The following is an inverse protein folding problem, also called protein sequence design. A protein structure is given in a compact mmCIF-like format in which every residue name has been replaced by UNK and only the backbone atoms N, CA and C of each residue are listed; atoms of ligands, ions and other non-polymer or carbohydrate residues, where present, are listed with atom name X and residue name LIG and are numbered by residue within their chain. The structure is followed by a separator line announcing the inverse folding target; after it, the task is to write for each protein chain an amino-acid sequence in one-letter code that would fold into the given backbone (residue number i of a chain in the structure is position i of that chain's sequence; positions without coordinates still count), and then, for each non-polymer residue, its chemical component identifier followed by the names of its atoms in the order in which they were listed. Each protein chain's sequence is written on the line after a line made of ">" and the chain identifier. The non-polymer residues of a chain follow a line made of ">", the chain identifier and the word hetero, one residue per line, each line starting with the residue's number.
data_IF_303477165480
#
_entry.id   IF_303477165480
#
_cell.length_a   1.000
_cell.length_b   1.000
_cell.length_c   1.000
_cell.angle_alpha   90.00
_cell.angle_beta   90.00
_cell.angle_gamma   90.00
#
_symmetry.space_group_name_H-M   'P 1'
#
loop_
_entity.id
_entity.type
_entity.pdbx_description
1 polymer ?
#
# COMPACT_ATOMS: atom_id res chain seq x y z
N UNK A 1 60.29 -34.08 11.26
CA UNK A 1 59.04 -33.05 11.14
C UNK A 1 58.68 -32.47 9.80
N UNK A 2 57.54 -32.76 8.69
CA UNK A 2 57.64 -32.36 7.90
C UNK A 2 56.03 -31.12 8.06
N UNK A 3 56.35 -30.32 7.56
CA UNK A 3 55.10 -29.06 7.64
C UNK A 3 54.26 -29.15 6.48
N UNK A 4 53.27 -29.54 6.96
CA UNK A 4 52.40 -29.45 5.34
C UNK A 4 51.73 -28.22 5.23
N UNK A 5 52.01 -27.65 4.37
CA UNK A 5 51.43 -26.27 3.53
C UNK A 5 49.85 -26.40 3.72
N UNK A 6 48.60 -25.97 4.10
CA UNK A 6 47.31 -26.12 3.75
C UNK A 6 47.33 -24.77 3.37
N UNK A 7 47.21 -25.02 1.76
CA UNK A 7 46.50 -23.97 1.01
C UNK A 7 45.41 -23.75 0.84
N UNK A 8 44.96 -22.74 1.66
CA UNK A 8 43.34 -22.26 1.79
C UNK A 8 42.71 -21.94 0.14
N UNK A 9 42.26 -22.70 -0.53
CA UNK A 9 41.30 -22.38 -1.89
C UNK A 9 40.33 -21.76 -1.19
N UNK A 10 40.64 -20.01 -1.32
CA UNK A 10 39.86 -19.10 -1.42
C UNK A 10 38.63 -19.74 -2.46
N UNK A 11 37.45 -20.12 -2.82
CA UNK A 11 36.63 -20.22 -3.63
C UNK A 11 35.87 -18.85 -4.26
N UNK A 12 35.60 -18.05 -5.63
CA UNK A 12 34.68 -16.87 -5.18
C UNK A 12 33.49 -17.27 -4.69
N UNK A 13 33.19 -16.28 -4.09
CA UNK A 13 31.52 -16.21 -3.42
C UNK A 13 31.23 -15.71 -4.86
N UNK A 14 30.46 -16.94 -5.31
CA UNK A 14 28.98 -16.81 -6.69
C UNK A 14 28.07 -15.53 -6.26
N UNK A 15 28.50 -14.53 -6.54
CA UNK A 15 27.31 -12.94 -6.22
C UNK A 15 26.23 -13.70 -6.52
N UNK A 16 25.07 -13.99 -5.46
CA UNK A 16 23.96 -14.61 -5.72
C UNK A 16 23.04 -13.44 -6.70
N UNK A 17 22.20 -13.68 -7.91
CA UNK A 17 21.30 -12.78 -8.13
C UNK A 17 20.77 -11.98 -7.52
N UNK A 18 20.61 -10.37 -8.35
CA UNK A 18 20.54 -9.75 -7.40
C UNK A 18 18.97 -9.86 -7.41
N UNK A 19 18.46 -9.60 -5.65
CA UNK A 19 16.89 -9.52 -5.11
C UNK A 19 17.00 -8.35 -3.97
N UNK A 20 15.32 -8.33 -3.92
CA UNK A 20 14.88 -7.68 -3.10
C UNK A 20 14.31 -8.42 -2.25
N UNK A 21 14.28 -7.78 -0.79
CA UNK A 21 13.40 -8.12 0.49
C UNK A 21 12.37 -7.44 0.57
N UNK A 22 11.00 -7.31 1.31
CA UNK A 22 9.80 -6.38 1.23
C UNK A 22 10.45 -5.24 1.85
N UNK A 23 10.17 -3.95 1.60
CA UNK A 23 10.64 -2.80 2.02
C UNK A 23 10.36 -2.23 2.73
N UNK A 24 8.74 -2.84 3.47
CA UNK A 24 7.92 -2.48 4.97
C UNK A 24 8.08 -2.88 5.69
N UNK A 25 8.07 -2.36 7.13
CA UNK A 25 7.18 -3.01 8.31
C UNK A 25 5.74 -3.28 8.37
N UNK A 26 5.19 -4.01 7.27
CA UNK A 26 3.96 -4.10 7.42
C UNK A 26 3.51 -5.30 6.87
N UNK A 27 2.19 -5.86 7.05
CA UNK A 27 1.50 -7.07 6.77
C UNK A 27 0.87 -6.45 5.29
N UNK A 28 1.37 -6.93 4.39
CA UNK A 28 0.53 -6.97 2.90
C UNK A 28 -0.18 -7.53 2.77
N UNK A 29 -1.64 -6.77 2.68
CA UNK A 29 -3.05 -7.20 2.29
C UNK A 29 -3.79 -7.09 3.57
N UNK A 30 -3.27 -6.39 4.70
CA UNK A 30 -3.87 -6.22 6.00
C UNK A 30 -3.81 -4.30 6.61
N UNK A 31 -2.41 -4.22 7.03
CA UNK A 31 -1.84 -2.96 7.23
C UNK A 31 -1.34 -2.43 6.26
N UNK A 32 -0.92 -2.89 5.00
CA UNK A 32 -0.32 -2.04 4.08
C UNK A 32 -0.60 -2.92 2.73
N UNK A 33 -0.92 -2.01 1.28
CA UNK A 33 -1.13 -3.04 0.31
C UNK A 33 -0.76 -2.28 -1.17
N UNK A 34 -0.31 -3.04 -2.34
CA UNK A 34 -0.08 -2.39 -3.19
C UNK A 34 -0.67 -1.73 -3.97
N UNK A 35 -0.38 -0.43 -4.54
CA UNK A 35 -1.85 0.39 -4.88
C UNK A 35 -1.48 0.15 -6.50
N UNK A 36 0.15 0.32 -7.03
CA UNK A 36 0.15 0.79 -7.98
C UNK A 36 1.54 -0.16 -8.52
N UNK A 37 1.94 -0.31 -9.60
CA UNK A 37 2.69 -0.97 -10.05
C UNK A 37 3.78 -0.12 -11.21
N UNK A 38 4.95 -0.53 -11.91
CA UNK A 38 5.43 0.17 -12.67
C UNK A 38 4.81 0.38 -13.63
N UNK A 39 5.15 1.51 -14.78
CA UNK A 39 4.27 1.38 -15.79
C UNK A 39 5.50 0.38 -17.16
N UNK A 40 4.83 0.06 -18.11
CA UNK A 40 5.46 -0.94 -18.70
C UNK A 40 4.94 -0.63 -20.24
N UNK A 41 3.68 0.62 -19.92
CA UNK A 41 3.77 1.05 -21.53
C UNK A 41 3.95 2.43 -22.01
N UNK A 42 4.89 2.51 -22.94
CA UNK A 42 5.18 3.73 -23.06
C UNK A 42 4.60 5.16 -23.17
N UNK A 43 2.96 4.25 -23.47
CA UNK A 43 2.07 5.39 -24.27
C UNK A 43 1.17 5.67 -22.87
N UNK A 44 0.46 6.97 -23.02
CA UNK A 44 -0.75 6.98 -21.85
C UNK A 44 -1.59 6.16 -21.54
N UNK A 45 -1.65 5.22 -22.11
CA UNK A 45 -2.34 4.23 -21.39
C UNK A 45 -2.44 3.64 -20.53
N UNK A 46 -0.95 3.64 -20.05
CA UNK A 46 -0.14 2.89 -18.89
C UNK A 46 -0.67 1.37 -19.25
N UNK A 47 0.19 0.61 -17.96
CA UNK A 47 -0.23 -0.80 -17.82
C UNK A 47 1.29 -1.37 -16.65
N UNK A 48 0.47 -2.35 -15.70
CA UNK A 48 0.83 -3.02 -14.75
C UNK A 48 1.76 -4.19 -15.32
N UNK A 49 2.64 -5.04 -15.00
CA UNK A 49 2.94 -6.22 -15.71
C UNK A 49 2.55 -7.46 -15.80
N UNK A 50 1.04 -7.04 -15.25
CA UNK A 50 -0.66 -8.33 -16.50
C UNK A 50 -0.92 -7.42 -17.28
N UNK A 51 -0.63 -6.66 -17.43
CA UNK A 51 -1.29 -5.81 -18.83
C UNK A 51 -2.80 -5.09 -17.68
N UNK A 52 -2.66 -4.87 -16.33
CA UNK A 52 -3.67 -4.02 -16.15
C UNK A 52 -3.71 -2.72 -15.93
N UNK A 53 -4.78 -2.53 -15.12
CA UNK A 53 -5.06 -1.06 -14.94
C UNK A 53 -4.16 -0.55 -13.75
N UNK A 54 -3.80 -0.91 -12.56
CA UNK A 54 -2.83 -0.92 -11.35
C UNK A 54 -1.42 -0.06 -11.62
N UNK A 55 -1.44 0.92 -12.70
CA UNK A 55 -0.95 2.32 -12.63
C UNK A 55 -1.44 3.12 -13.49
N UNK A 56 -0.26 4.22 -13.84
CA UNK A 56 -0.59 5.18 -15.06
C UNK A 56 0.15 5.94 -15.05
N UNK A 57 0.22 6.67 -16.30
CA UNK A 57 1.45 7.16 -17.39
C UNK A 57 2.84 7.64 -16.57
N UNK A 58 3.97 6.93 -17.14
CA UNK A 58 5.12 6.98 -16.89
C UNK A 58 5.22 6.86 -15.23
N UNK A 59 4.50 5.85 -14.75
CA UNK A 59 4.73 5.66 -13.57
C UNK A 59 6.00 4.83 -12.97
N UNK A 60 7.03 5.23 -12.51
CA UNK A 60 8.52 4.93 -12.11
C UNK A 60 8.76 3.43 -11.16
N UNK A 61 8.00 3.10 -10.37
CA UNK A 61 8.01 2.21 -9.34
C UNK A 61 6.57 1.89 -9.33
N UNK A 62 6.97 0.60 -8.04
CA UNK A 62 5.90 0.16 -7.45
C UNK A 62 5.55 0.82 -5.81
N UNK A 63 4.09 1.47 -6.17
CA UNK A 63 3.78 1.94 -4.66
C UNK A 63 2.78 1.11 -3.47
N UNK A 64 2.87 1.23 -2.38
CA UNK A 64 3.16 0.65 -0.89
C UNK A 64 2.05 1.59 -0.30
N UNK A 65 1.02 0.89 -0.16
CA UNK A 65 0.46 2.60 0.68
C UNK A 65 -0.54 1.90 2.03
N UNK A 66 -0.28 2.80 2.48
CA UNK A 66 -1.27 3.08 3.71
C UNK A 66 -2.25 2.82 4.07
N UNK A 67 -3.62 2.74 4.48
CA UNK A 67 -5.00 2.16 4.65
C UNK A 67 -5.15 4.45 5.11
N UNK A 68 -4.90 4.89 5.98
CA UNK A 68 -5.23 6.05 6.54
C UNK A 68 -3.76 7.23 6.74
N UNK A 69 -4.06 8.44 7.11
CA UNK A 69 -3.36 9.20 7.62
C UNK A 69 -2.90 8.89 9.37
N UNK A 70 -4.05 8.30 9.67
CA UNK A 70 -3.97 7.49 11.18
C UNK A 70 -2.75 6.32 11.36
N UNK A 71 -2.45 5.99 10.02
CA UNK A 71 -1.61 4.74 10.65
C UNK A 71 -0.25 5.34 9.88
N UNK A 72 -0.16 6.37 8.98
CA UNK A 72 1.56 7.26 8.97
C UNK A 72 1.66 7.80 10.33
N UNK A 73 1.03 8.11 10.56
CA UNK A 73 0.89 9.38 12.28
C UNK A 73 1.74 8.23 13.41
N UNK A 74 0.78 6.98 13.09
CA UNK A 74 1.60 5.57 14.23
C UNK A 74 2.72 4.87 13.71
N UNK A 75 3.37 5.53 12.54
CA UNK A 75 4.41 5.40 12.11
C UNK A 75 4.75 3.31 11.45
N UNK A 76 5.32 3.88 10.25
CA UNK A 76 5.63 2.72 9.51
C UNK A 76 6.97 2.57 8.74
N UNK A 77 7.67 1.29 9.28
CA UNK A 77 8.75 1.65 8.67
C UNK A 77 9.19 1.12 7.52
N UNK A 78 10.00 1.76 6.72
CA UNK A 78 10.89 1.88 5.46
C UNK A 78 12.36 1.26 5.51
N UNK A 79 12.48 -0.28 4.97
CA UNK A 79 13.53 -0.93 5.47
C UNK A 79 13.98 -0.89 3.79
N UNK A 80 15.58 -0.68 3.73
CA UNK A 80 16.30 -1.17 3.01
C UNK A 80 15.90 -2.55 2.02
N UNK A 81 15.44 -2.51 0.75
CA UNK A 81 15.07 -4.33 0.04
C UNK A 81 16.06 -5.23 -0.40
N UNK A 82 17.17 -4.16 -0.47
CA UNK A 82 19.14 -5.10 -0.81
C UNK A 82 19.78 -4.39 -0.08
N UNK A 83 21.07 -5.50 0.40
CA UNK A 83 22.20 -4.61 0.81
C UNK A 83 23.18 -3.49 -0.21
N UNK A 84 23.65 -2.35 0.35
CA UNK A 84 24.14 -1.76 -0.88
C UNK A 84 24.44 -0.22 0.06
N UNK A 85 24.76 0.79 -0.45
CA UNK A 85 25.54 2.20 0.19
C UNK A 85 24.41 2.99 0.11
N UNK A 86 24.36 3.99 0.54
CA UNK A 86 23.43 5.27 0.85
C UNK A 86 23.86 6.71 -0.20
N UNK A 87 23.70 6.41 -1.71
CA UNK A 87 24.33 7.66 -2.61
C UNK A 87 23.70 8.80 -1.81
N UNK A 88 22.37 9.32 -1.70
CA UNK A 88 21.54 10.23 -1.51
C UNK A 88 20.49 10.54 -0.67
N UNK A 89 20.52 11.38 0.58
CA UNK A 89 19.02 11.31 1.17
C UNK A 89 18.89 12.88 1.13
N UNK A 90 17.16 13.18 1.05
CA UNK A 90 16.56 14.35 1.44
C UNK A 90 15.34 14.18 2.61
N UNK A 91 15.52 15.37 3.50
CA UNK A 91 14.68 15.22 4.38
C UNK A 91 14.39 16.47 5.49
N UNK A 92 13.51 17.06 4.31
CA UNK A 92 13.28 18.51 4.38
C UNK A 92 12.07 18.89 4.38
N UNK A 93 11.22 17.93 3.63
CA UNK A 93 9.80 18.53 2.85
C UNK A 93 8.76 17.94 3.93
N UNK A 94 7.71 18.77 4.06
CA UNK A 94 6.60 18.84 4.61
C UNK A 94 5.92 17.45 4.12
N UNK A 95 5.26 16.90 4.84
CA UNK A 95 4.00 15.85 4.65
C UNK A 95 2.92 16.23 4.56
N UNK A 96 2.95 16.91 3.31
CA UNK A 96 1.32 17.69 3.03
C UNK A 96 1.13 16.89 1.44
N UNK A 97 -0.17 16.51 1.49
CA UNK A 97 -1.15 16.16 0.26
C UNK A 97 -0.58 17.33 -1.26
N UNK A 98 0.07 16.54 -2.60
CA UNK A 98 0.18 17.44 -3.07
C UNK A 98 -1.08 18.36 -3.94
N UNK A 99 -2.37 17.88 -3.46
CA UNK A 99 -3.54 18.42 -3.88
C UNK A 99 -4.20 19.18 -2.81
N UNK A 100 -3.81 19.55 -1.48
CA UNK A 100 -4.10 20.47 -0.31
C UNK A 100 -3.86 21.90 -0.64
N UNK A 101 -4.48 22.61 -0.70
CA UNK A 101 -4.46 24.02 -0.63
C UNK A 101 -3.18 24.77 -0.12
N UNK A 102 -2.41 24.22 0.87
CA UNK A 102 -1.06 24.75 0.98
C UNK A 102 0.08 23.27 0.19
N UNK A 103 -0.11 22.74 -0.03
CA UNK A 103 0.73 22.14 -1.02
C UNK A 103 2.28 22.71 -1.09
N UNK A 104 3.20 22.07 -0.97
CA UNK A 104 4.64 22.81 -1.39
C UNK A 104 4.79 22.86 -2.68
N UNK A 105 5.89 23.83 -2.91
CA UNK A 105 6.46 23.65 -4.66
C UNK A 105 6.96 22.20 -4.82
N UNK A 106 6.68 21.79 -5.69
CA UNK A 106 7.27 20.16 -5.88
C UNK A 106 8.16 19.91 -7.14
N UNK A 107 8.57 21.24 -7.96
CA UNK A 107 9.16 21.29 -8.94
C UNK A 107 11.05 20.96 -8.48
N UNK A 108 10.93 19.84 -9.54
CA UNK A 108 12.39 18.98 -9.28
C UNK A 108 12.48 17.90 -7.60
N UNK A 109 11.15 17.82 -7.03
CA UNK A 109 11.10 17.36 -5.67
C UNK A 109 10.05 16.34 -5.62
N UNK A 110 9.67 15.78 -6.73
CA UNK A 110 8.58 15.18 -6.77
C UNK A 110 8.81 13.62 -6.14
N UNK A 111 9.80 13.33 -5.81
CA UNK A 111 10.07 11.85 -4.53
C UNK A 111 9.95 12.57 -3.51
N UNK A 112 9.97 13.67 -2.78
CA UNK A 112 10.00 13.93 -1.12
C UNK A 112 11.00 13.72 -0.77
N UNK A 113 10.72 13.51 0.54
CA UNK A 113 11.66 13.10 1.54
C UNK A 113 12.16 11.81 0.64
N UNK A 114 13.14 11.10 0.38
CA UNK A 114 13.81 10.06 0.20
C UNK A 114 15.15 9.47 0.55
N UNK A 115 15.36 8.25 0.08
CA UNK A 115 16.62 7.81 0.06
C UNK A 115 17.23 7.19 -0.79
N UNK A 116 18.60 7.09 -1.31
CA UNK A 116 18.68 6.53 -2.89
C UNK A 116 20.13 5.81 -2.48
N UNK A 117 19.74 4.12 -2.57
CA UNK A 117 20.71 3.27 -2.65
C UNK A 117 21.16 2.82 -3.65
N UNK A 118 22.60 2.81 -3.98
CA UNK A 118 23.57 1.89 -4.49
C UNK A 118 24.24 0.40 -4.30
N UNK A 119 24.04 -0.19 -5.33
CA UNK A 119 24.04 -1.55 -4.94
C UNK A 119 25.15 -2.70 -5.95
N UNK A 120 25.29 -3.74 -5.73
CA UNK A 120 26.53 -4.22 -6.91
C UNK A 120 25.59 -4.03 -8.31
N UNK A 121 26.42 -4.21 -9.04
CA UNK A 121 26.35 -4.86 -10.20
C UNK A 121 25.60 -3.48 -11.41
N UNK A 122 25.35 -2.49 -10.76
CA UNK A 122 25.08 -0.94 -11.43
C UNK A 122 23.32 -1.16 -10.88
N UNK A 123 22.66 -1.70 -9.95
CA UNK A 123 21.21 -1.11 -9.42
C UNK A 123 21.15 -0.40 -8.44
N UNK A 124 19.79 0.21 -8.66
CA UNK A 124 19.67 0.83 -7.63
C UNK A 124 18.39 0.94 -7.06
N UNK A 125 18.08 1.05 -5.76
CA UNK A 125 16.98 1.72 -5.79
C UNK A 125 16.59 3.32 -4.86
N UNK A 126 15.24 3.36 -5.24
CA UNK A 126 14.75 4.89 -4.69
C UNK A 126 13.37 4.78 -3.96
N UNK A 127 13.89 5.32 -2.73
CA UNK A 127 12.56 5.08 -1.71
C UNK A 127 11.77 6.58 -1.63
N UNK A 128 10.92 6.57 -1.90
CA UNK A 128 10.42 8.18 -2.22
C UNK A 128 9.02 8.67 -1.14
N UNK A 129 8.45 9.52 -0.61
CA UNK A 129 7.84 10.00 0.11
C UNK A 129 7.95 10.10 1.36
N UNK A 130 9.23 9.44 2.02
CA UNK A 130 9.41 9.62 3.30
C UNK A 130 9.11 11.07 4.01
N UNK A 131 8.35 10.20 5.66
CA UNK A 131 8.04 11.33 6.37
C UNK A 131 9.33 12.45 6.97
N UNK A 132 8.82 13.69 6.95
CA UNK A 132 9.47 14.46 7.46
C UNK A 132 10.51 14.35 8.44
N UNK A 133 11.40 13.98 8.64
CA UNK A 133 12.47 14.22 9.95
C UNK A 133 12.48 13.13 10.44
N UNK A 134 12.31 11.35 9.50
CA UNK A 134 11.99 9.90 9.98
C UNK A 134 13.34 9.30 9.48
N UNK A 135 14.29 10.13 8.85
CA UNK A 135 15.49 9.28 8.27
C UNK A 135 16.70 8.65 9.42
N UNK A 136 17.04 7.95 8.54
CA UNK A 136 17.68 7.21 9.76
C UNK A 136 19.42 6.72 9.59
N UNK A 137 19.27 7.02 7.74
CA UNK A 137 20.86 6.60 7.36
C UNK A 137 21.13 8.41 6.97
N UNK A 138 22.35 8.28 6.18
CA UNK A 138 23.16 9.37 5.95
C UNK A 138 23.54 8.96 4.53
N UNK A 139 24.10 9.82 3.53
CA UNK A 139 25.17 9.39 2.41
C UNK A 139 26.29 8.60 2.61
N UNK A 140 27.06 7.78 2.08
CA UNK A 140 28.17 6.62 2.26
C UNK A 140 27.70 5.80 3.85
N UNK A 141 26.73 5.81 4.37
CA UNK A 141 26.12 4.40 5.25
C UNK A 141 25.96 3.58 4.09
N UNK A 142 26.91 2.28 4.62
CA UNK A 142 26.20 1.02 3.92
C UNK A 142 25.28 0.14 4.97
N UNK A 143 24.35 -0.26 4.53
CA UNK A 143 23.26 -1.26 4.62
C UNK A 143 23.04 -2.34 4.34
N UNK A 144 22.08 -2.89 5.53
CA UNK A 144 21.52 -4.84 4.45
C UNK A 144 20.20 -4.63 4.47
N UNK A 145 19.60 -5.57 3.73
CA UNK A 145 18.33 -6.11 3.51
C UNK A 145 17.88 -5.83 4.72
N UNK A 146 16.56 -5.22 5.02
CA UNK A 146 16.09 -4.65 6.28
C UNK A 146 16.33 -3.74 7.42
N UNK A 147 17.51 -2.88 7.09
CA UNK A 147 18.07 -1.81 7.44
C UNK A 147 16.95 -0.71 7.72
N UNK A 148 16.54 -0.16 8.60
CA UNK A 148 15.42 0.91 8.94
C UNK A 148 16.00 2.51 7.77
N UNK A 149 15.13 2.70 7.00
CA UNK A 149 15.54 3.85 6.51
C UNK A 149 14.92 5.29 6.82
N UNK A 150 13.98 4.90 7.38
CA UNK A 150 12.90 6.34 8.29
C UNK A 150 11.57 5.76 8.12
N UNK A 151 10.11 6.25 7.76
CA UNK A 151 8.96 6.22 7.75
C UNK A 151 8.41 6.39 6.63
N UNK A 152 7.05 5.72 6.44
CA UNK A 152 6.16 5.92 5.27
C UNK A 152 5.81 7.36 5.32
N UNK A 153 5.36 8.88 4.80
CA UNK A 153 5.32 9.83 4.81
C UNK A 153 4.11 10.41 3.71
N UNK A 154 4.24 11.86 3.83
CA UNK A 154 3.57 12.45 2.65
C UNK A 154 4.03 13.70 1.84
N UNK A 155 4.95 13.55 1.50
CA UNK A 155 6.09 14.55 1.34
C UNK A 155 6.18 14.38 -0.66
N UNK A 156 6.38 15.26 -1.17
CA UNK A 156 6.19 15.37 -2.26
C UNK A 156 5.13 14.85 -3.26
N UNK A 157 5.09 14.60 -4.32
CA UNK A 157 4.27 14.20 -5.41
C UNK A 157 3.16 13.33 -5.43
N UNK A 158 2.26 13.50 -3.60
CA UNK A 158 1.73 12.19 -2.86
C UNK A 158 0.51 13.08 -2.45
N UNK A 159 -0.79 12.07 -2.70
CA UNK A 159 -1.94 12.46 -2.24
C UNK A 159 -3.06 11.49 -1.07
N UNK A 160 -1.84 10.56 -0.89
CA UNK A 160 -1.77 9.34 0.31
C UNK A 160 -1.02 9.01 1.08
N UNK A 161 -0.78 8.39 2.36
CA UNK A 161 0.59 7.88 2.74
C UNK A 161 1.01 6.56 1.99
N UNK A 162 2.31 6.06 1.14
CA UNK A 162 2.53 5.41 0.85
C UNK A 162 4.36 5.46 0.60
N UNK A 163 5.35 4.19 0.31
CA UNK A 163 6.26 4.16 -0.04
C UNK A 163 6.27 4.33 -1.71
N UNK A 164 7.19 4.76 -2.39
CA UNK A 164 7.21 4.28 -3.81
C UNK A 164 8.41 4.47 -3.65
N UNK A 165 8.48 2.94 -4.42
CA UNK A 165 9.99 2.43 -5.18
C UNK A 165 9.94 1.98 -5.81
N UNK A 166 11.22 2.66 -6.80
CA UNK A 166 11.83 2.75 -7.78
C UNK A 166 13.04 1.57 -7.86
N UNK A 167 13.22 1.01 -9.01
CA UNK A 167 14.31 0.43 -9.27
C UNK A 167 14.84 0.65 -10.35
N UNK A 168 16.07 0.84 -10.77
CA UNK A 168 16.99 1.36 -11.93
C UNK A 168 18.12 0.02 -12.07
N UNK A 169 18.69 -0.60 -13.41
CA UNK A 169 19.90 -1.27 -13.59
C UNK A 169 20.17 -0.03 -14.63
N UNK A 170 21.56 0.05 -14.36
CA UNK A 170 22.18 0.79 -15.04
C UNK A 170 21.64 2.10 -15.61
N UNK A 171 20.82 2.85 -14.76
CA UNK A 171 19.90 3.98 -14.88
C UNK A 171 18.48 3.45 -16.19
N UNK A 172 18.51 2.41 -16.37
CA UNK A 172 17.25 2.24 -16.50
C UNK A 172 16.34 1.69 -15.71
N UNK A 173 15.04 1.94 -15.46
CA UNK A 173 13.92 1.86 -14.82
C UNK A 173 13.46 0.22 -14.86
N UNK A 174 13.23 -0.56 -13.51
CA UNK A 174 13.24 -2.07 -13.76
C UNK A 174 11.65 -2.57 -12.93
N UNK A 175 10.63 -3.17 -13.73
CA UNK A 175 9.79 -3.77 -12.67
C UNK A 175 10.46 -4.72 -12.06
N UNK A 176 10.19 -4.54 -10.95
CA UNK A 176 10.50 -5.76 -9.96
C UNK A 176 9.86 -7.01 -9.94
N UNK A 177 8.47 -6.88 -10.46
CA UNK A 177 7.60 -8.04 -10.33
C UNK A 177 8.34 -8.91 -11.61
N UNK A 178 8.60 -8.11 -13.00
CA UNK A 178 8.75 -9.04 -14.23
C UNK A 178 9.82 -8.47 -14.63
N UNK A 179 11.17 -8.32 -14.32
CA UNK A 179 12.34 -8.05 -14.65
C UNK A 179 12.29 -8.75 -16.18
N UNK A 180 12.26 -7.86 -16.97
CA UNK A 180 12.55 -8.05 -18.62
C UNK A 180 11.49 -7.58 -19.64
N UNK A 181 11.31 -8.48 -21.17
CA UNK A 181 10.90 -7.64 -22.10
C UNK A 181 9.17 -6.97 -21.82
N UNK A 182 9.51 -5.20 -21.69
CA UNK A 182 8.27 -4.80 -21.01
C UNK A 182 7.05 -4.62 -22.29
N UNK A 183 7.13 -5.34 -23.34
CA UNK A 183 6.35 -5.89 -24.60
C UNK A 183 5.23 -6.76 -24.30
N UNK A 184 5.22 -8.19 -23.03
CA UNK A 184 4.96 -8.38 -22.33
C UNK A 184 4.28 -8.60 -21.13
N UNK A 185 2.78 -9.27 -21.44
CA UNK A 185 2.34 -9.44 -20.08
C UNK A 185 2.71 -10.39 -19.04
N UNK A 186 2.28 -10.87 -18.06
CA UNK A 186 2.48 -12.07 -17.32
C UNK A 186 4.40 -11.64 -16.41
N UNK A 187 4.26 -12.89 -15.69
CA UNK A 187 5.58 -13.25 -15.33
C UNK A 187 6.22 -14.37 -16.13
N UNK A 188 6.90 -13.49 -17.13
CA UNK A 188 7.82 -14.71 -18.38
C UNK A 188 9.11 -15.16 -17.67
N UNK A 189 9.40 -13.37 -16.73
CA UNK A 189 10.69 -14.13 -15.92
C UNK A 189 10.56 -14.03 -14.51
N UNK A 190 11.69 -14.70 -13.88
CA UNK A 190 10.84 -14.78 -12.21
C UNK A 190 11.19 -13.32 -11.64
N UNK A 191 10.66 -13.30 -10.97
CA UNK A 191 10.25 -12.14 -9.73
C UNK A 191 11.47 -11.41 -9.25
N UNK A 192 12.19 -10.17 -8.91
CA UNK A 192 13.34 -10.09 -8.49
C UNK A 192 12.81 -10.31 -6.65
N UNK A 193 11.56 -10.40 -6.28
CA UNK A 193 11.21 -10.30 -5.16
C UNK A 193 11.41 -11.63 -4.17
N UNK A 194 12.41 -11.69 -2.96
CA UNK A 194 12.91 -12.60 -2.43
C UNK A 194 12.18 -12.72 -1.20
N UNK A 195 11.64 -12.95 -0.25
CA UNK A 195 10.34 -14.31 -1.08
C UNK A 195 9.56 -13.17 -1.91
N UNK A 196 8.74 -14.12 -2.82
CA UNK A 196 7.74 -13.80 -4.03
C UNK A 196 6.90 -12.40 -3.25
N UNK A 197 6.56 -11.81 -3.38
CA UNK A 197 5.30 -10.20 -3.13
C UNK A 197 4.30 -10.96 -4.11
N UNK A 198 2.72 -11.41 -3.30
CA UNK A 198 1.68 -11.62 -3.98
C UNK A 198 1.30 -10.34 -4.82
N UNK A 199 1.23 -10.56 -6.12
CA UNK A 199 0.17 -9.43 -6.44
C UNK A 199 -1.18 -9.27 -6.14
N UNK A 200 -1.19 -7.95 -5.92
CA UNK A 200 -3.20 -7.66 -5.43
C UNK A 200 -3.64 -7.00 -6.47
N UNK A 201 -4.59 -7.66 -7.20
CA UNK A 201 -5.46 -6.85 -8.79
C UNK A 201 -6.39 -6.32 -7.99
N UNK A 202 -6.34 -6.03 -6.72
CA UNK A 202 -7.55 -4.97 -5.93
C UNK A 202 -7.49 -5.39 -4.81
N UNK A 203 -8.40 -4.89 -3.68
CA UNK A 203 -8.63 -4.71 -2.56
C UNK A 203 -9.27 -4.01 -1.73
N UNK A 204 -9.60 -4.87 -0.02
CA UNK A 204 -10.00 -3.99 0.56
C UNK A 204 -9.28 -2.86 1.49
N UNK A 205 -9.62 -1.75 1.84
CA UNK A 205 -8.48 -1.10 2.63
C UNK A 205 -8.79 -0.81 3.28
N UNK A 206 -9.80 -0.18 4.17
CA UNK A 206 -10.49 0.42 5.14
C UNK A 206 -11.95 -0.35 5.30
N UNK A 207 -12.58 -0.59 6.66
CA UNK A 207 -13.71 -0.33 6.73
C UNK A 207 -14.12 0.09 8.10
N UNK A 208 -15.82 0.63 8.10
CA UNK A 208 -15.94 0.99 9.67
C UNK A 208 -17.47 0.96 9.87
N UNK A 209 -18.19 1.38 11.44
CA UNK A 209 -19.33 2.00 11.09
C UNK A 209 -19.49 3.34 11.44
N UNK A 210 -20.35 3.66 11.35
CA UNK A 210 -20.72 5.40 11.66
C UNK A 210 -22.49 5.78 11.40
N UNK A 211 -22.59 6.84 11.84
CA UNK A 211 -24.04 7.24 11.85
C UNK A 211 -24.34 7.69 10.58
N UNK A 212 -23.66 8.45 9.85
CA UNK A 212 -24.27 8.51 8.42
C UNK A 212 -23.44 8.06 7.61
N UNK A 213 -23.30 8.27 6.15
CA UNK A 213 -21.81 7.82 5.29
C UNK A 213 -21.24 8.40 5.27
N UNK A 214 -19.67 8.30 5.83
CA UNK A 214 -18.85 9.21 5.83
C UNK A 214 -18.47 9.86 4.93
N UNK A 215 -17.86 11.03 5.08
CA UNK A 215 -16.81 12.23 3.65
C UNK A 215 -15.58 11.38 3.31
N UNK A 216 -15.13 11.25 2.35
CA UNK A 216 -13.96 10.47 1.75
C UNK A 216 -12.78 10.98 2.22
N UNK A 217 -12.39 12.27 2.54
CA UNK A 217 -11.62 12.27 3.79
C UNK A 217 -11.36 11.92 4.87
N UNK A 218 -12.15 12.03 5.70
CA UNK A 218 -12.37 11.54 6.98
C UNK A 218 -12.30 9.97 7.10
N UNK A 219 -12.56 9.12 6.29
CA UNK A 219 -12.08 7.76 5.96
C UNK A 219 -10.72 7.81 5.29
N UNK A 220 -10.38 8.42 4.91
CA UNK A 220 -8.61 9.02 4.06
C UNK A 220 -8.17 9.21 5.69
N UNK A 221 -8.43 10.58 6.48
CA UNK A 221 -8.19 10.89 7.87
C UNK A 221 -8.00 9.01 8.92
N UNK A 222 -8.99 8.36 8.87
CA UNK A 222 -8.75 7.22 9.34
C UNK A 222 -9.51 8.06 10.93
N UNK A 223 -10.40 8.55 10.40
CA UNK A 223 -11.16 9.27 11.78
C UNK A 223 -13.12 9.08 11.33
N UNK A 224 -13.04 7.93 10.38
CA UNK A 224 -14.70 8.05 9.80
C UNK A 224 -15.22 6.97 10.94
N UNK A 225 -14.59 5.98 11.42
CA UNK A 225 -14.90 4.62 12.11
C UNK A 225 -15.49 5.14 13.32
N UNK A 226 -16.87 4.40 13.66
CA UNK A 226 -16.75 4.80 15.27
C UNK A 226 -17.58 3.34 15.37
N UNK A 227 -16.82 3.11 16.40
CA UNK A 227 -16.29 1.62 17.16
C UNK A 227 -17.76 1.49 18.21
N UNK A 228 -18.35 2.88 18.70
CA UNK A 228 -19.61 2.48 19.38
C UNK A 228 -20.17 3.75 19.38
N UNK A 229 -21.70 3.55 19.15
CA UNK A 229 -22.48 4.53 19.10
C UNK A 229 -23.63 4.48 19.71
N UNK A 230 -24.43 5.53 20.10
CA UNK A 230 -25.91 5.17 20.99
C UNK A 230 -26.90 4.62 20.71
N UNK A 231 -28.15 4.46 21.48
CA UNK A 231 -29.06 3.97 21.20
C UNK A 231 -30.03 4.51 20.24
N UNK A 232 -29.93 5.98 20.61
CA UNK A 232 -30.80 6.99 19.65
C UNK A 232 -29.90 7.67 18.53
N UNK A 233 -28.68 7.01 17.95
CA UNK A 233 -27.92 7.25 16.86
C UNK A 233 -28.89 7.21 15.78
N UNK A 234 -29.08 8.08 14.58
CA UNK A 234 -29.85 8.67 13.83
C UNK A 234 -29.83 6.82 12.75
N UNK A 235 -28.92 7.17 12.05
CA UNK A 235 -28.63 5.34 11.84
C UNK A 235 -27.53 4.50 11.95
N UNK A 236 -27.61 3.23 11.29
CA UNK A 236 -25.96 2.55 11.30
C UNK A 236 -25.64 2.00 10.25
N UNK A 237 -24.64 2.73 9.72
CA UNK A 237 -24.22 2.48 8.53
C UNK A 237 -23.03 1.88 8.59
N UNK A 238 -22.42 0.80 7.57
CA UNK A 238 -21.23 -0.46 7.64
C UNK A 238 -21.02 0.39 6.09
N UNK A 239 -19.48 1.20 6.07
CA UNK A 239 -18.90 1.80 4.66
C UNK A 239 -17.67 0.48 4.69
N UNK A 240 -17.64 0.75 3.59
CA UNK A 240 -15.50 0.08 2.84
C UNK A 240 -15.17 1.07 2.05
N UNK A 241 -13.81 1.14 1.83
CA UNK A 241 -12.75 1.75 1.09
C UNK A 241 -12.27 0.60 0.70
N UNK A 242 -12.20 0.37 -0.86
CA UNK A 242 -11.91 -0.64 -1.89
C UNK A 242 -10.90 0.48 -2.48
N UNK A 243 -9.89 -0.54 -3.49
CA UNK A 243 -8.76 -0.05 -4.49
C UNK A 243 -9.12 -0.91 -5.72
N UNK A 244 -8.57 -0.33 -6.85
CA UNK A 244 -8.67 -1.35 -8.04
C UNK A 244 -9.91 -1.93 -8.51
N UNK A 245 -10.89 -1.43 -8.38
CA UNK A 245 -12.23 -1.82 -8.57
C UNK A 245 -12.42 -2.13 -10.14
N UNK A 246 -13.13 -2.93 -10.79
CA UNK A 246 -13.19 -3.35 -11.96
C UNK A 246 -14.88 -4.06 -12.30
N UNK A 247 -15.55 -3.47 -13.58
CA UNK A 247 -16.80 -3.81 -14.38
C UNK A 247 -16.73 -4.86 -13.68
N UNK A 248 -18.02 -5.72 -12.74
CA UNK A 248 -18.56 -7.16 -12.36
C UNK A 248 -18.31 -7.37 -11.46
N UNK A 249 -16.55 -6.78 -10.14
CA UNK A 249 -16.73 -6.87 -8.68
C UNK A 249 -17.69 -6.67 -8.18
N UNK A 250 -17.36 -7.49 -7.11
CA UNK A 250 -18.94 -7.73 -6.25
C UNK A 250 -18.44 -7.46 -4.71
N UNK A 251 -18.57 -6.67 -4.10
CA UNK A 251 -18.35 -5.92 -2.53
C UNK A 251 -19.78 -6.44 -1.71
N UNK A 252 -19.83 -7.18 -0.70
CA UNK A 252 -20.87 -7.93 -0.04
C UNK A 252 -20.90 -7.33 1.81
N UNK A 253 -21.88 -6.53 2.06
CA UNK A 253 -21.49 -6.21 3.00
C UNK A 253 -22.76 -6.59 4.13
N UNK A 254 -22.54 -6.79 5.38
CA UNK A 254 -23.84 -7.60 6.40
C UNK A 254 -23.38 -6.86 7.47
N UNK A 255 -24.75 -6.50 7.96
CA UNK A 255 -24.85 -6.08 8.94
C UNK A 255 -25.49 -6.90 10.34
N UNK A 256 -25.18 -7.14 11.61
CA UNK A 256 -25.99 -8.00 11.99
C UNK A 256 -26.26 -7.51 13.79
N UNK A 257 -27.21 -7.24 14.62
CA UNK A 257 -27.21 -7.11 15.66
C UNK A 257 -27.84 -8.10 16.81
N UNK A 258 -27.84 -7.59 18.10
CA UNK A 258 -28.37 -8.49 18.95
C UNK A 258 -29.44 -9.36 18.28
N UNK A 259 -30.41 -8.99 17.55
CA UNK A 259 -31.28 -9.75 17.49
C UNK A 259 -31.33 -10.57 15.82
N UNK A 260 -30.34 -10.28 15.71
CA UNK A 260 -29.89 -11.34 14.37
C UNK A 260 -29.55 -10.45 12.67
N UNK A 261 -29.89 -10.52 12.13
CA UNK A 261 -29.24 -9.81 10.89
C UNK A 261 -30.50 -8.88 10.59
N UNK A 262 -29.46 -7.25 10.17
CA UNK A 262 -29.95 -5.87 9.94
C UNK A 262 -30.35 -5.90 8.81
N UNK A 263 -29.27 -5.91 7.90
CA UNK A 263 -28.94 -5.35 6.62
C UNK A 263 -28.02 -6.25 6.13
N UNK A 264 -28.07 -7.03 4.91
CA UNK A 264 -27.08 -7.78 3.97
C UNK A 264 -27.36 -7.38 2.12
N UNK A 265 -26.39 -6.80 1.75
CA UNK A 265 -26.10 -5.82 0.42
C UNK A 265 -25.16 -6.33 -0.63
N UNK A 266 -25.24 -6.71 -1.83
CA UNK A 266 -23.87 -7.14 -2.40
C UNK A 266 -23.88 -5.68 -3.45
N UNK A 267 -23.26 -5.23 -3.50
CA UNK A 267 -22.59 -4.16 -4.42
C UNK A 267 -22.22 -4.33 -5.40
N UNK A 268 -22.42 -4.01 -6.84
CA UNK A 268 -21.95 -4.61 -7.59
C UNK A 268 -20.94 -3.14 -8.65
N UNK A 269 -19.93 -3.15 -8.88
CA UNK A 269 -19.03 -2.72 -9.53
C UNK A 269 -19.22 -2.42 -10.98
N UNK A 270 -19.68 -1.58 -11.33
CA UNK A 270 -19.70 -1.28 -13.37
C UNK A 270 -18.63 -0.19 -13.99
N UNK A 271 -17.29 0.52 -12.99
CA UNK A 271 -16.71 0.72 -13.51
C UNK A 271 -15.22 0.64 -12.94
N UNK A 272 -14.33 0.92 -14.04
CA UNK A 272 -12.86 0.71 -12.81
C UNK A 272 -12.66 1.92 -12.79
N UNK A 273 -12.05 1.96 -11.17
CA UNK A 273 -11.55 3.27 -10.65
C UNK A 273 -10.48 3.13 -9.42
N UNK A 274 -9.56 3.82 -9.39
CA UNK A 274 -8.17 3.97 -8.41
C UNK A 274 -8.95 3.49 -7.26
N UNK A 275 -10.15 4.13 -6.17
CA UNK A 275 -10.82 3.63 -5.17
C UNK A 275 -12.32 4.17 -5.40
N UNK A 276 -12.75 3.39 -4.32
CA UNK A 276 -14.35 3.42 -4.27
C UNK A 276 -14.49 3.57 -2.52
N UNK A 277 -16.21 4.01 -2.02
CA UNK A 277 -16.26 3.65 -1.03
C UNK A 277 -17.85 3.78 -0.84
N UNK A 278 -17.85 2.43 -1.03
CA UNK A 278 -19.49 2.16 -0.66
C UNK A 278 -20.11 1.38 0.43
N UNK A 279 -21.49 1.98 0.66
CA UNK A 279 -21.53 2.25 1.67
C UNK A 279 -23.35 1.27 2.20
N UNK A 280 -23.54 0.67 3.06
CA UNK A 280 -24.89 0.37 3.65
C UNK A 280 -25.22 0.94 4.52
N UNK A 281 -26.77 1.13 4.90
CA UNK A 281 -27.24 1.69 6.43
C UNK A 281 -28.66 1.48 6.20
N UNK A 282 -28.87 1.41 7.58
CA UNK A 282 -30.34 1.06 8.21
C UNK A 282 -30.55 2.47 8.91
N UNK A 283 -31.56 3.42 8.39
CA UNK A 283 -32.39 4.58 9.56
C UNK A 283 -33.16 4.20 10.81
N UNK A 284 -32.46 4.58 11.76
CA UNK A 284 -33.39 4.48 12.85
C UNK A 284 -35.22 4.98 12.93
N UNK A 285 -36.31 3.70 12.83
CA UNK A 285 -37.61 4.03 12.64
C UNK A 285 -38.29 3.69 14.20
N UNK A 286 -37.84 3.16 14.78
CA UNK A 286 -38.18 2.95 16.27
C UNK A 286 -37.58 4.16 17.59
N UNK A 287 -38.08 3.80 18.94
CA UNK A 287 -37.39 4.65 19.66
C UNK A 287 -36.04 4.50 19.61
N UNK A 288 -35.19 3.60 19.95
CA UNK A 288 -33.57 3.07 19.88
C UNK A 288 -33.39 1.72 19.16
N UNK A 289 -31.98 1.73 18.87
CA UNK A 289 -31.30 0.89 18.75
C UNK A 289 -31.06 -0.28 19.91
N UNK A 290 -31.62 -1.79 19.99
CA UNK A 290 -31.29 -2.57 20.70
C UNK A 290 -29.49 -2.70 21.25
N UNK A 291 -29.39 -2.18 21.85
CA UNK A 291 -28.17 -1.93 23.17
C UNK A 291 -27.10 -3.33 23.00
N UNK A 292 -26.00 -3.58 22.87
CA UNK A 292 -25.20 -4.52 22.53
C UNK A 292 -24.26 -4.85 21.97
N UNK A 293 -23.79 -5.79 21.29
CA UNK A 293 -22.65 -6.20 20.13
C UNK A 293 -23.89 -6.31 18.86
N UNK A 294 -22.84 -5.90 17.77
CA UNK A 294 -23.34 -5.22 16.09
C UNK A 294 -22.08 -5.58 15.61
N UNK A 295 -22.11 -6.91 14.42
CA UNK A 295 -21.17 -7.43 14.09
C UNK A 295 -21.23 -6.31 12.18
N UNK A 296 -20.04 -6.30 11.91
CA UNK A 296 -19.84 -6.24 10.35
C UNK A 296 -19.45 -7.02 9.29
N UNK A 297 -19.75 -7.76 8.98
CA UNK A 297 -18.80 -8.63 7.63
C UNK A 297 -18.37 -7.98 6.04
N UNK A 298 -17.65 -8.20 5.77
CA UNK A 298 -17.19 -7.79 4.51
C UNK A 298 -16.60 -8.78 3.40
N UNK A 299 -17.00 -8.57 2.63
CA UNK A 299 -16.39 -9.79 1.74
C UNK A 299 -16.11 -9.03 -0.04
N UNK A 300 -14.99 -8.71 -0.33
CA UNK A 300 -14.59 -8.28 -2.28
C UNK A 300 -14.04 -9.41 -2.83
N UNK A 301 -14.88 -9.54 -3.90
CA UNK A 301 -14.68 -10.04 -4.86
C UNK A 301 -14.35 -9.55 -6.55
N UNK A 302 -13.60 -10.73 -6.92
CA UNK A 302 -13.47 -10.33 -8.86
C UNK A 302 -13.89 -12.12 -9.22
N UNK A 303 -14.95 -12.36 -9.82
CA UNK A 303 -15.18 -13.66 -10.19
C UNK A 303 -15.27 -14.41 -8.70
N UNK A 304 -14.39 -15.41 -8.90
CA UNK A 304 -14.20 -16.66 -8.17
C UNK A 304 -13.11 -16.05 -6.84
N UNK A 305 -12.25 -14.87 -7.38
CA UNK A 305 -11.11 -14.51 -6.33
C UNK A 305 -11.34 -13.27 -5.42
N UNK A 306 -11.00 -13.68 -4.40
CA UNK A 306 -11.55 -12.71 -2.97
C UNK A 306 -10.30 -11.71 -3.15
N UNK A 307 -10.71 -10.42 -3.07
CA UNK A 307 -9.63 -9.44 -3.03
C UNK A 307 -9.67 -8.64 -1.83
N UNK A 308 -10.45 -8.95 -0.72
CA UNK A 308 -10.69 -8.88 0.71
C UNK A 308 -11.48 -9.25 1.25
N UNK A 309 -11.38 -9.39 2.86
CA UNK A 309 -12.38 -9.35 3.61
C UNK A 309 -12.12 -8.77 5.21
N UNK A 310 -13.53 -8.24 5.72
CA UNK A 310 -13.09 -7.93 7.23
C UNK A 310 -14.31 -8.48 7.84
N UNK A 311 -14.08 -8.21 9.44
CA UNK A 311 -14.92 -8.34 10.41
C UNK A 311 -15.16 -7.39 11.29
N UNK A 312 -15.85 -6.67 11.46
CA UNK A 312 -15.84 -5.26 11.98
C UNK A 312 -16.81 -5.65 13.89
N UNK A 313 -16.54 -4.92 14.61
CA UNK A 313 -17.20 -4.78 16.11
C UNK A 313 -17.85 -3.44 16.22
N UNK A 314 -19.31 -2.97 16.70
CA UNK A 314 -19.57 -2.12 16.97
C UNK A 314 -20.39 -2.21 18.51
N UNK A 315 -20.17 -1.56 19.10
CA UNK A 315 -21.17 -1.31 20.53
C UNK A 315 -22.23 -0.44 20.56
N UNK A 316 -23.09 -0.79 20.79
CA UNK A 316 -24.55 0.02 20.97
C UNK A 316 -24.41 0.00 22.37
N UNK A 317 -24.06 1.70 23.16
CA UNK A 317 -24.59 1.57 24.40
C UNK A 317 -26.03 2.38 24.88
N UNK A 318 -26.53 2.11 26.01
CA UNK A 318 -27.90 2.73 25.83
C UNK A 318 -28.10 4.19 25.79
#
# INVERSE_FOLDING_TARGET
>A
MKALALTLLLAPAQAGAFSLAFPLDCRLGDTCFIQQFTDRDPTPAARDFTCGPLSYDDHKGTDFALPTLADMARGVTVLAAAPGTVRTTRDGMADIAANAPNAPDITDRDCGNAVVITHADGWETQYCHLKQGSLRVKPGDTVTAGTALGQIGLSGNTEFPHLHLSLRHNGAVVDPFSPGDTASCGTTSPSLWSPPVPMQPGGLVDAGFATAIPDFEAVKAGTAQNPTLGAHSPALVLWAHVFGTRPGDRLRLTLTGPKGEILSETIRFDKTQARAMPAIGKRLRGLNWPSGIYQGQLTYRRGTTELGHGSLTLKVLP
#
